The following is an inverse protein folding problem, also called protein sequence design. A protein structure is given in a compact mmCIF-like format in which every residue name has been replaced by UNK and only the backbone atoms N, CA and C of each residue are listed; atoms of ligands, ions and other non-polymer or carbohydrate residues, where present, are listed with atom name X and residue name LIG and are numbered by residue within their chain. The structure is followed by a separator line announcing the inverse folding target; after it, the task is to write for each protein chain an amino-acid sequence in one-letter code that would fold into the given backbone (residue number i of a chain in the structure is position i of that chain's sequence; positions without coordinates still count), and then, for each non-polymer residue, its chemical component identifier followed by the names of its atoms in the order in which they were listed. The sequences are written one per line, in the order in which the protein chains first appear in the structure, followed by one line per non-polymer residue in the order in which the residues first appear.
data_IF_540273446240
#
_entry.id   IF_540273446240
#
_cell.length_a   1.000
_cell.length_b   1.000
_cell.length_c   1.000
_cell.angle_alpha   90.00
_cell.angle_beta   90.00
_cell.angle_gamma   90.00
#
_symmetry.space_group_name_H-M   'P 1'
#
loop_
_entity.id
_entity.type
_entity.pdbx_description
1 polymer ?
#
# COMPACT_ATOMS: atom_id res chain seq x y z
N UNK A 1 -15.42 16.28 17.16
CA UNK A 1 -14.55 16.25 16.25
C UNK A 1 -13.90 14.88 15.93
N UNK A 2 -13.57 14.53 15.19
CA UNK A 2 -13.22 13.35 14.82
C UNK A 2 -11.65 13.95 14.83
N UNK A 3 -10.55 13.06 15.33
CA UNK A 3 -8.96 13.26 14.72
C UNK A 3 -9.07 12.70 13.83
N UNK A 4 -7.70 13.18 13.03
CA UNK A 4 -7.56 12.86 11.95
C UNK A 4 -7.21 11.11 11.67
N UNK A 5 -6.72 10.62 12.72
CA UNK A 5 -6.44 8.83 12.50
C UNK A 5 -7.95 8.23 13.16
N UNK A 6 -8.96 9.09 13.39
CA UNK A 6 -10.23 8.52 13.74
C UNK A 6 -10.98 8.65 12.62
N UNK A 7 -10.49 9.72 11.81
CA UNK A 7 -11.25 9.89 10.16
C UNK A 7 -10.77 8.59 9.57
N UNK A 8 -9.57 8.29 9.65
CA UNK A 8 -8.47 7.56 8.69
C UNK A 8 -9.46 5.64 8.67
N UNK A 9 -9.26 5.49 10.45
CA UNK A 9 -10.31 4.40 10.93
C UNK A 9 -11.57 4.18 10.40
N UNK A 10 -12.34 4.92 10.53
CA UNK A 10 -13.44 5.44 9.73
C UNK A 10 -13.49 4.57 8.38
N UNK A 11 -12.89 5.10 7.64
CA UNK A 11 -12.50 4.56 6.23
C UNK A 11 -11.84 2.94 5.88
N UNK A 12 -11.12 2.96 6.54
CA UNK A 12 -10.67 1.73 6.23
C UNK A 12 -11.16 0.67 7.30
N UNK A 13 -11.57 1.02 8.33
CA UNK A 13 -11.82 -0.42 9.51
C UNK A 13 -10.37 -0.48 10.44
N UNK A 14 -10.52 -1.27 11.56
CA UNK A 14 -9.92 -1.46 12.15
C UNK A 14 -8.45 -2.58 11.83
N UNK A 15 -9.07 -3.14 10.39
CA UNK A 15 -7.70 -3.93 9.81
C UNK A 15 -6.98 -3.04 9.28
N UNK A 16 -7.36 -2.40 8.80
CA UNK A 16 -6.95 -1.29 7.37
C UNK A 16 -5.91 -0.63 8.14
N UNK A 17 -5.86 -0.29 9.58
CA UNK A 17 -5.02 1.10 10.11
C UNK A 17 -3.85 0.04 11.22
N UNK A 18 -3.14 0.53 10.84
CA UNK A 18 -1.93 -0.10 12.02
C UNK A 18 -0.98 1.64 12.26
N UNK A 19 -1.01 1.10 14.01
CA UNK A 19 -0.45 2.74 14.67
C UNK A 19 0.56 2.08 15.65
N UNK A 20 0.11 0.63 16.04
CA UNK A 20 1.22 0.60 16.74
C UNK A 20 3.05 0.59 16.52
N UNK A 21 3.91 1.29 17.67
CA UNK A 21 5.19 1.63 16.94
C UNK A 21 5.93 0.11 16.59
N UNK A 22 5.88 -1.40 17.42
CA UNK A 22 6.47 -2.66 16.76
C UNK A 22 5.54 -2.68 16.02
N UNK A 23 4.61 -2.80 14.76
CA UNK A 23 3.79 -3.09 13.83
C UNK A 23 4.12 -2.40 12.94
N UNK A 24 4.13 -1.26 12.90
CA UNK A 24 4.30 0.21 12.42
C UNK A 24 5.94 0.02 11.60
N UNK A 25 6.96 -0.43 12.51
CA UNK A 25 8.33 -0.67 11.85
C UNK A 25 8.69 -1.36 11.17
N UNK A 26 7.73 -2.95 10.61
CA UNK A 26 8.13 -3.30 9.66
C UNK A 26 7.81 -2.57 8.46
N UNK A 27 6.59 -1.41 8.25
CA UNK A 27 6.50 -0.39 6.97
C UNK A 27 7.53 0.61 7.33
N UNK A 28 8.42 0.47 7.95
CA UNK A 28 9.21 2.29 7.99
C UNK A 28 10.44 2.20 7.45
N UNK A 29 10.77 0.90 6.97
CA UNK A 29 12.37 0.92 6.72
C UNK A 29 12.17 0.50 5.26
N UNK A 30 13.42 0.32 3.96
CA UNK A 30 13.71 -0.19 2.45
C UNK A 30 14.19 -1.32 2.80
N UNK A 31 14.30 -2.03 1.72
CA UNK A 31 14.56 -3.54 1.70
C UNK A 31 16.28 -3.46 2.50
N UNK A 32 16.82 -2.76 2.01
CA UNK A 32 18.19 -2.41 2.46
C UNK A 32 18.44 -1.90 3.64
N UNK A 33 17.59 -1.23 4.19
CA UNK A 33 17.34 -0.62 5.63
C UNK A 33 18.27 0.32 5.33
N UNK A 34 18.68 0.73 4.48
CA UNK A 34 19.25 2.18 4.10
C UNK A 34 18.68 3.49 4.85
N UNK A 35 17.11 3.49 4.63
CA UNK A 35 16.36 4.57 4.94
C UNK A 35 15.69 3.77 5.97
N UNK A 36 15.87 4.40 7.02
CA UNK A 36 14.31 4.05 8.39
C UNK A 36 13.89 5.54 8.49
N UNK A 37 12.05 5.38 8.70
CA UNK A 37 11.52 6.50 8.92
C UNK A 37 10.44 5.82 10.16
N UNK A 38 9.64 7.05 10.45
CA UNK A 38 8.51 7.15 12.07
C UNK A 38 7.36 7.63 11.11
N UNK A 39 6.81 6.91 10.02
CA UNK A 39 5.40 7.78 10.12
C UNK A 39 3.98 7.82 11.31
N UNK A 40 3.37 8.56 11.06
CA UNK A 40 1.99 8.32 12.12
C UNK A 40 1.20 7.17 12.19
N UNK A 41 1.16 6.57 11.19
CA UNK A 41 0.47 5.66 10.62
C UNK A 41 0.36 4.63 9.55
N UNK A 42 0.47 3.15 9.25
CA UNK A 42 0.22 2.74 8.48
C UNK A 42 -1.19 2.55 7.74
N UNK A 43 -1.41 2.57 6.86
CA UNK A 43 -2.85 2.49 6.37
C UNK A 43 -3.12 1.45 5.52
N UNK A 44 -3.78 0.01 4.86
CA UNK A 44 -3.93 -0.52 4.41
C UNK A 44 -5.43 -0.37 3.60
N UNK A 45 -5.94 0.65 2.46
CA UNK A 45 -7.07 0.11 2.15
C UNK A 45 -7.43 -1.03 1.11
N UNK A 46 -8.75 -1.34 1.65
CA UNK A 46 -8.77 -2.44 0.83
C UNK A 46 -9.48 -2.50 -0.62
N UNK A 47 -9.91 -1.36 -1.44
CA UNK A 47 -10.55 -0.54 -2.50
C UNK A 47 -9.60 0.32 -3.04
N UNK A 48 -10.23 0.97 -4.35
CA UNK A 48 -9.78 2.35 -4.49
C UNK A 48 -11.33 3.35 -3.95
N UNK A 49 -11.81 2.69 -3.39
CA UNK A 49 -12.56 3.59 -3.15
C UNK A 49 -12.07 4.37 -1.64
N UNK A 50 -11.44 3.57 -1.07
CA UNK A 50 -10.88 3.83 0.39
C UNK A 50 -10.06 4.47 0.14
N UNK A 51 -8.74 3.91 -1.00
CA UNK A 51 -7.59 5.26 -1.21
C UNK A 51 -8.37 6.20 -1.53
N UNK A 52 -8.99 6.51 -2.58
CA UNK A 52 -9.39 7.74 -2.61
C UNK A 52 -10.23 8.57 -1.45
N UNK A 53 -10.40 8.30 -0.56
CA UNK A 53 -11.54 9.06 0.75
C UNK A 53 -9.74 9.23 1.71
N UNK A 54 -9.17 7.96 2.12
CA UNK A 54 -7.74 8.40 2.94
C UNK A 54 -7.16 9.97 1.97
N UNK A 55 -6.96 9.81 0.58
CA UNK A 55 -6.12 10.53 0.37
C UNK A 55 -6.49 11.80 0.18
N UNK A 56 -8.35 12.16 0.30
CA UNK A 56 -8.99 13.44 0.40
C UNK A 56 -8.99 13.79 1.46
N UNK A 57 -8.88 12.68 2.51
CA UNK A 57 -8.65 13.34 4.21
C UNK A 57 -7.38 13.77 4.61
N UNK A 58 -6.46 12.86 3.98
CA UNK A 58 -4.91 13.61 3.88
C UNK A 58 -4.69 14.96 3.35
N UNK A 59 -5.30 15.06 2.14
CA UNK A 59 -5.23 16.47 1.63
C UNK A 59 -5.60 17.37 2.42
N UNK A 60 -6.71 17.38 2.78
CA UNK A 60 -7.49 17.62 3.77
C UNK A 60 -6.77 18.57 4.97
N UNK A 61 -6.08 17.54 5.52
CA UNK A 61 -5.36 18.06 6.99
C UNK A 61 -3.56 18.33 6.58
N UNK A 62 -3.38 18.41 4.92
CA UNK A 62 -1.73 18.47 4.36
C UNK A 62 -0.98 17.66 4.95
N UNK A 63 -1.47 16.35 4.87
CA UNK A 63 -0.20 14.42 5.39
C UNK A 63 -0.11 14.50 4.09
N UNK A 64 1.06 14.48 4.61
CA UNK A 64 1.95 13.51 3.33
C UNK A 64 1.66 11.96 3.31
N UNK A 65 1.43 11.76 1.98
CA UNK A 65 1.03 10.06 1.92
C UNK A 65 2.61 9.64 0.73
N UNK A 66 3.00 8.65 1.68
CA UNK A 66 4.20 7.25 0.99
C UNK A 66 3.34 6.10 0.51
N UNK A 67 2.88 6.16 -0.68
CA UNK A 67 2.48 5.05 -1.03
C UNK A 67 3.74 3.55 -1.30
N UNK A 68 3.02 2.48 -0.89
CA UNK A 68 4.35 1.65 -0.85
C UNK A 68 3.23 -0.14 -1.46
N UNK A 69 3.90 -0.23 -2.36
CA UNK A 69 3.46 -1.96 -2.57
C UNK A 69 4.57 -2.95 -1.98
N UNK A 70 5.17 -3.85 -2.75
CA UNK A 70 5.78 -4.76 -1.69
C UNK A 70 6.98 -4.57 -0.94
N UNK A 71 7.26 -3.03 -0.94
CA UNK A 71 8.83 -2.40 0.00
C UNK A 71 9.74 -3.37 -0.79
N UNK A 72 9.94 -3.23 -1.77
CA UNK A 72 11.31 -4.04 -2.77
C UNK A 72 12.18 -2.74 -3.41
N UNK A 73 11.58 -1.43 -3.05
CA UNK A 73 12.35 -0.29 -3.79
C UNK A 73 13.69 0.02 -3.16
N UNK A 74 14.78 0.31 -4.13
CA UNK A 74 15.84 0.83 -3.66
C UNK A 74 16.43 2.15 -2.98
N UNK A 75 15.19 3.23 -3.57
CA UNK A 75 15.52 4.63 -3.49
C UNK A 75 15.17 5.48 -2.28
N UNK A 76 14.39 4.52 -1.77
CA UNK A 76 13.15 4.90 -0.63
C UNK A 76 12.48 5.90 -0.37
N UNK A 77 11.43 5.49 -2.05
CA UNK A 77 10.77 6.06 -2.42
C UNK A 77 9.15 5.62 -1.45
N UNK A 78 9.49 4.17 -1.14
CA UNK A 78 8.49 3.46 -0.35
C UNK A 78 8.78 3.56 1.19
N UNK A 79 9.78 5.05 1.52
CA UNK A 79 10.01 4.85 3.19
C UNK A 79 9.88 6.05 3.27
N UNK A 80 8.95 6.32 4.45
CA UNK A 80 8.32 8.04 4.64
C UNK A 80 9.71 8.36 5.91
N UNK A 81 9.35 9.61 6.02
CA UNK A 81 10.91 10.15 7.19
C UNK A 81 10.76 9.80 8.37
N UNK A 82 11.37 10.47 9.17
CA UNK A 82 11.44 10.41 10.33
C UNK A 82 10.58 11.59 11.49
N UNK A 83 9.82 12.00 10.67
CA UNK A 83 8.77 13.03 11.30
C UNK A 83 8.39 12.72 12.11
N UNK A 84 7.59 11.60 11.62
CA UNK A 84 6.12 11.22 12.58
C UNK A 84 5.03 12.03 12.25
N UNK A 85 5.06 12.74 10.61
CA UNK A 85 4.21 13.58 10.49
C UNK A 85 3.73 12.76 9.08
N UNK A 86 4.05 11.37 8.66
CA UNK A 86 4.03 11.43 7.69
C UNK A 86 2.39 9.81 7.24
N UNK A 87 1.79 9.36 6.18
CA UNK A 87 0.95 8.46 5.99
C UNK A 87 1.87 7.53 5.74
N UNK A 88 2.02 6.05 6.07
CA UNK A 88 2.08 5.09 4.69
C UNK A 88 0.73 4.46 3.84
N UNK A 89 0.82 4.83 2.58
CA UNK A 89 -0.22 3.77 2.20
C UNK A 89 -0.04 2.54 2.00
N UNK A 90 -0.19 1.72 2.53
CA UNK A 90 0.06 -0.03 1.70
C UNK A 90 -0.67 -0.25 1.32
N UNK A 91 -0.67 -0.95 -0.20
CA UNK A 91 -1.97 -1.26 -1.02
C UNK A 91 -1.71 -2.63 -0.90
N UNK A 92 -1.02 -3.91 -0.15
CA UNK A 92 -1.01 -5.42 0.32
C UNK A 92 -2.64 -5.76 0.39
N UNK A 93 -3.18 -5.07 0.36
CA UNK A 93 -4.62 -5.48 0.91
C UNK A 93 -5.87 -5.44 -0.51
N UNK A 94 -5.41 -4.74 -1.35
CA UNK A 94 -5.09 -4.82 -3.04
C UNK A 94 -4.98 -5.94 -3.96
N UNK A 95 -5.47 -7.05 -3.80
CA UNK A 95 -4.69 -7.89 -4.38
C UNK A 95 -5.29 -8.91 -5.73
N UNK A 96 -6.31 -8.42 -6.04
CA UNK A 96 -7.39 -9.03 -7.16
C UNK A 96 -7.28 -8.92 -8.26
N UNK A 97 -7.43 -9.86 -9.31
CA UNK A 97 -7.03 -10.17 -10.31
C UNK A 97 -8.21 -9.62 -11.28
N UNK A 98 -8.30 -8.76 -12.09
CA UNK A 98 -9.94 -8.23 -12.23
C UNK A 98 -10.69 -9.14 -13.97
N UNK A 99 -9.11 -9.07 -14.45
CA UNK A 99 -9.51 -9.51 -15.96
C UNK A 99 -8.28 -9.98 -16.35
N UNK A 100 -8.29 -11.37 -17.21
CA UNK A 100 -6.73 -11.84 -17.86
C UNK A 100 -7.76 -12.04 -19.58
N UNK A 101 -6.89 -11.14 -19.97
CA UNK A 101 -7.08 -11.38 -21.96
C UNK A 101 -6.11 -12.15 -23.09
N UNK A 102 -6.34 -13.17 -22.76
CA UNK A 102 -5.02 -14.49 -22.90
C UNK A 102 -5.16 -13.91 -24.89
N UNK A 103 -6.40 -13.21 -25.42
CA UNK A 103 -5.71 -12.62 -26.93
C UNK A 103 -4.79 -11.47 -27.13
N UNK A 104 -4.85 -10.63 -25.66
CA UNK A 104 -3.48 -9.96 -26.03
C UNK A 104 -2.50 -9.88 -24.97
N UNK A 105 -2.66 -11.06 -23.92
CA UNK A 105 -1.41 -11.24 -23.24
C UNK A 105 -1.81 -10.47 -22.14
N UNK A 106 -2.85 -10.02 -21.83
CA UNK A 106 -2.78 -8.59 -20.77
C UNK A 106 -3.41 -9.27 -19.88
N UNK A 107 -3.26 -8.50 -18.45
CA UNK A 107 -3.90 -8.94 -16.88
C UNK A 107 -4.00 -7.62 -16.48
N UNK A 108 -5.27 -7.32 -16.06
CA UNK A 108 -5.86 -6.05 -14.67
C UNK A 108 -5.86 -6.50 -13.78
N UNK A 109 -5.22 -5.88 -12.49
CA UNK A 109 -4.75 -6.22 -11.43
C UNK A 109 -5.05 -5.36 -10.50
N UNK A 110 -4.99 -5.55 -9.34
CA UNK A 110 -4.96 -4.77 -8.41
C UNK A 110 -3.11 -3.98 -7.88
N UNK A 111 -3.35 -2.64 -7.47
CA UNK A 111 -1.96 -2.08 -7.31
C UNK A 111 -0.58 -3.26 -6.74
N UNK A 112 -2.01 -3.83 -5.23
CA UNK A 112 -0.76 -4.52 -4.51
C UNK A 112 -1.14 -5.92 -4.65
N UNK A 113 -1.00 -6.18 -5.90
CA UNK A 113 -0.37 -7.58 -6.25
C UNK A 113 0.96 -8.02 -5.74
N UNK A 114 1.06 -9.48 -5.60
CA UNK A 114 2.62 -9.81 -5.54
C UNK A 114 2.48 -10.39 -6.82
N UNK A 115 3.89 -10.16 -7.85
CA UNK A 115 4.27 -10.29 -9.07
C UNK A 115 4.25 -11.91 -9.02
N UNK A 116 5.05 -12.23 -8.16
CA UNK A 116 5.42 -13.87 -8.20
C UNK A 116 3.57 -14.62 -8.20
N UNK A 117 2.91 -13.71 -7.62
CA UNK A 117 1.69 -14.73 -7.76
C UNK A 117 0.77 -14.69 -8.73
N UNK A 118 0.81 -13.28 -9.53
CA UNK A 118 0.93 -13.00 -10.91
C UNK A 118 1.87 -14.06 -12.17
N UNK A 119 2.87 -13.91 -11.91
CA UNK A 119 3.64 -14.93 -12.65
C UNK A 119 3.04 -16.44 -12.47
N UNK A 120 2.62 -17.05 -10.80
CA UNK A 120 2.04 -18.28 -11.01
C UNK A 120 0.50 -18.55 -12.04
N UNK A 121 -0.41 -17.23 -11.68
CA UNK A 121 -1.57 -17.02 -12.02
C UNK A 121 -1.20 -17.48 -14.24
N UNK A 122 -0.57 -16.20 -14.98
CA UNK A 122 -0.17 -16.50 -15.91
C UNK A 122 0.49 -18.34 -16.50
N UNK A 123 1.50 -18.58 -15.68
CA UNK A 123 2.03 -19.83 -15.77
C UNK A 123 1.07 -20.97 -16.52
N UNK A 124 0.08 -20.95 -15.03
CA UNK A 124 -1.32 -21.72 -15.26
C UNK A 124 -2.15 -21.61 -16.34
N UNK A 125 -2.30 -20.54 -17.02
CA UNK A 125 -2.78 -20.37 -18.40
C UNK A 125 -2.08 -20.18 -19.62
N UNK A 126 -0.81 -20.79 -19.16
CA UNK A 126 -0.03 -21.13 -20.14
C UNK A 126 0.72 -19.70 -21.27
N UNK A 127 0.73 -18.44 -20.31
CA UNK A 127 1.11 -17.07 -20.90
C UNK A 127 2.23 -16.98 -20.32
N UNK A 128 3.11 -17.32 -19.41
CA UNK A 128 3.92 -17.43 -18.64
C UNK A 128 5.01 -17.01 -19.75
N UNK A 129 5.71 -15.78 -19.53
CA UNK A 129 6.73 -15.09 -20.17
C UNK A 129 7.89 -14.32 -18.32
N UNK A 130 9.11 -15.06 -19.02
CA UNK A 130 10.02 -14.49 -18.03
C UNK A 130 10.85 -13.40 -18.46
#
# INVERSE_FOLDING_TARGET
MRSFIEEIQAIVGPAGLITLPQEVAAYASDWRKRYLGRPAAVVKPASTAEVAEVVRVCAESRTAVVPQGGNTGLCGAATPDASGTQIVLNLSRMNRVHAIDTRNNTMTVEAGCVLANLQNTAEEIGRAHV
#
